data_IF_664116922324
#
_entry.id   IF_664116922324
#
_cell.length_a   1.000
_cell.length_b   1.000
_cell.length_c   1.000
_cell.angle_alpha   90.00
_cell.angle_beta   90.00
_cell.angle_gamma   90.00
#
_symmetry.space_group_name_H-M   'P 1'
#
loop_
_entity.id
_entity.type
_entity.pdbx_description
1 polymer ?
#
# COMPACT_ATOMS: atom_id res chain seq x y z
N UNK A 1 -8.06 1.58 54.25
CA UNK A 1 -6.83 0.05 53.51
C UNK A 1 -7.58 0.77 52.22
N UNK A 2 -6.42 1.72 51.53
CA UNK A 2 -6.43 2.07 50.29
C UNK A 2 -7.69 1.87 49.06
N UNK A 3 -8.49 3.28 48.96
CA UNK A 3 -8.74 3.75 47.71
C UNK A 3 -8.03 4.81 47.22
N UNK A 4 -7.09 3.69 46.81
CA UNK A 4 -5.86 4.23 45.28
C UNK A 4 -5.39 3.90 44.43
N UNK A 5 -5.98 3.53 43.44
CA UNK A 5 -5.24 2.85 42.14
C UNK A 5 -6.06 2.95 41.07
N UNK A 6 -7.16 4.16 40.87
CA UNK A 6 -7.38 4.27 39.80
C UNK A 6 -6.98 4.90 38.97
N UNK A 7 -5.61 4.26 38.12
CA UNK A 7 -4.73 4.70 37.27
C UNK A 7 -5.75 5.23 36.29
N UNK A 8 -6.31 6.87 35.98
CA UNK A 8 -6.76 7.50 34.57
C UNK A 8 -6.21 6.74 33.67
N UNK A 9 -6.78 5.83 33.31
CA UNK A 9 -6.44 5.85 31.25
C UNK A 9 -6.60 7.05 30.94
N UNK A 10 -5.40 7.40 29.89
CA UNK A 10 -5.82 8.71 29.07
C UNK A 10 -7.48 8.45 28.43
N UNK A 11 -8.22 9.26 28.07
CA UNK A 11 -9.46 9.08 27.32
C UNK A 11 -8.73 8.04 26.20
N UNK A 12 -9.47 7.10 25.57
CA UNK A 12 -9.34 6.92 24.35
C UNK A 12 -8.98 7.90 23.65
N UNK A 13 -8.41 7.50 22.97
CA UNK A 13 -7.79 8.97 21.61
C UNK A 13 -8.38 8.73 20.29
N UNK A 14 -10.24 9.06 20.56
CA UNK A 14 -10.87 8.80 19.13
C UNK A 14 -10.05 9.21 18.44
N UNK A 15 -9.03 8.56 17.08
CA UNK A 15 -8.43 8.78 16.10
C UNK A 15 -10.08 8.74 15.30
N UNK A 16 -9.89 10.18 14.66
CA UNK A 16 -11.12 10.26 13.32
C UNK A 16 -10.80 9.20 12.59
N UNK A 17 -11.58 8.89 11.77
CA UNK A 17 -11.47 7.77 10.69
C UNK A 17 -10.81 8.47 9.90
N UNK A 18 -9.53 7.97 9.16
CA UNK A 18 -8.63 8.63 7.80
C UNK A 18 -10.12 8.76 6.57
N UNK A 19 -9.85 9.62 5.89
CA UNK A 19 -10.77 9.43 4.74
C UNK A 19 -10.56 8.72 4.15
N UNK A 20 -10.09 7.37 3.60
CA UNK A 20 -9.83 6.50 3.06
C UNK A 20 -10.97 5.41 4.05
N UNK A 21 -10.62 4.82 4.99
CA UNK A 21 -11.52 4.12 6.17
C UNK A 21 -12.97 4.84 5.93
N UNK A 22 -13.00 5.86 6.19
CA UNK A 22 -14.91 6.35 5.48
C UNK A 22 -15.17 6.28 4.45
N UNK A 23 -14.27 6.19 3.27
CA UNK A 23 -14.83 6.26 2.23
C UNK A 23 -14.97 4.23 1.92
N UNK A 24 -13.95 3.67 2.94
CA UNK A 24 -14.55 1.29 2.97
C UNK A 24 -15.54 1.41 3.47
N UNK A 25 -15.64 2.52 4.70
CA UNK A 25 -17.28 2.00 5.42
C UNK A 25 -18.31 2.17 4.38
N UNK A 26 -18.58 3.62 3.71
CA UNK A 26 -19.55 3.85 2.85
C UNK A 26 -19.62 2.56 1.77
N UNK A 27 -18.83 2.42 1.52
CA UNK A 27 -18.52 1.08 -0.19
C UNK A 27 -19.32 -0.30 0.77
N UNK A 28 -18.71 -0.45 2.15
CA UNK A 28 -18.77 -2.01 1.99
C UNK A 28 -20.51 -1.77 3.08
N UNK A 29 -20.93 -0.75 2.77
CA UNK A 29 -22.26 -0.60 3.99
C UNK A 29 -23.08 -0.84 2.48
N UNK A 30 -22.90 -0.33 1.11
CA UNK A 30 -23.39 -0.01 -0.21
C UNK A 30 -23.28 -1.38 -0.71
N UNK A 31 -22.33 -1.89 -0.62
CA UNK A 31 -22.26 -3.52 -1.48
C UNK A 31 -22.42 -4.71 -0.97
N UNK A 32 -22.11 -4.83 0.55
CA UNK A 32 -22.20 -5.72 1.46
C UNK A 32 -20.85 -6.21 1.62
N UNK A 33 -19.82 -6.21 0.35
CA UNK A 33 -18.84 -6.86 0.39
C UNK A 33 -17.63 -5.82 -0.73
N UNK A 34 -16.59 -6.07 -0.37
CA UNK A 34 -15.23 -5.64 -1.53
C UNK A 34 -14.27 -6.13 -1.79
N UNK A 35 -13.85 -5.93 -2.93
CA UNK A 35 -12.37 -6.35 -3.44
C UNK A 35 -11.74 -5.63 -3.74
N UNK A 36 -10.53 -6.19 -2.59
CA UNK A 36 -9.02 -5.39 -2.42
C UNK A 36 -7.91 -5.50 -3.33
N UNK A 37 -7.27 -4.90 -4.36
CA UNK A 37 -6.09 -5.04 -4.57
C UNK A 37 -5.36 -4.15 -3.62
N UNK A 38 -3.70 -4.60 -3.23
CA UNK A 38 -2.83 -3.97 -2.52
C UNK A 38 -1.30 -4.23 -3.01
N UNK A 39 -0.60 -2.90 -3.54
CA UNK A 39 0.16 -3.09 -4.08
C UNK A 39 1.02 -2.34 -3.70
N UNK A 40 2.38 -3.13 -2.66
CA UNK A 40 3.71 -2.88 -2.04
C UNK A 40 2.81 -3.11 -0.85
N UNK A 41 2.40 -4.47 -0.52
CA UNK A 41 1.72 -4.35 1.12
C UNK A 41 2.72 -4.83 1.64
N UNK A 42 4.26 -4.97 1.79
CA UNK A 42 4.87 -4.99 2.83
C UNK A 42 4.89 -6.41 3.53
N UNK A 43 4.92 -6.11 5.40
CA UNK A 43 4.22 -7.46 6.08
C UNK A 43 3.01 -6.96 5.69
N UNK A 44 2.12 -6.73 5.46
CA UNK A 44 0.32 -5.99 5.57
C UNK A 44 -0.17 -5.66 6.42
N UNK A 45 0.65 -4.97 7.94
CA UNK A 45 -0.13 -5.11 9.21
C UNK A 45 0.67 -3.63 9.70
N UNK A 46 2.37 -3.39 9.97
CA UNK A 46 2.51 -2.36 10.75
C UNK A 46 2.92 -1.21 9.64
N UNK A 47 1.82 0.02 9.93
CA UNK A 47 1.69 0.83 9.15
C UNK A 47 1.23 1.11 7.83
N UNK A 48 0.18 -0.13 8.33
CA UNK A 48 -0.80 0.02 6.84
C UNK A 48 -2.07 0.29 6.99
N UNK A 49 -2.52 1.06 6.00
CA UNK A 49 -4.00 1.84 6.17
C UNK A 49 -5.00 1.27 6.55
N UNK A 50 -5.02 -0.29 5.61
CA UNK A 50 -6.18 -1.16 5.84
C UNK A 50 -6.31 -2.18 6.04
N UNK A 51 -5.41 -2.70 6.62
CA UNK A 51 -5.42 -3.75 7.64
C UNK A 51 -6.16 -4.32 8.70
N UNK A 52 -6.41 -3.24 9.53
CA UNK A 52 -7.45 -3.13 10.45
C UNK A 52 -8.60 -3.54 10.14
N UNK A 53 -9.34 -2.84 8.45
CA UNK A 53 -10.73 -2.73 8.09
C UNK A 53 -10.70 -3.90 7.45
N UNK A 54 -9.52 -4.94 6.88
CA UNK A 54 -9.60 -5.84 6.38
C UNK A 54 -9.82 -7.23 7.69
N UNK A 55 -9.21 -6.42 8.57
CA UNK A 55 -9.50 -7.45 9.76
C UNK A 55 -10.85 -7.67 10.48
N UNK A 56 -11.37 -6.56 10.53
CA UNK A 56 -12.98 -6.21 11.27
C UNK A 56 -13.96 -6.59 9.97
N UNK A 57 -13.64 -6.76 8.55
CA UNK A 57 -14.33 -7.12 7.49
C UNK A 57 -14.10 -8.51 6.82
N UNK A 58 -13.13 -9.38 7.09
CA UNK A 58 -12.57 -10.40 6.62
C UNK A 58 -13.99 -11.34 6.35
N UNK A 59 -14.77 -11.53 6.52
CA UNK A 59 -15.90 -12.23 6.02
C UNK A 59 -16.78 -11.83 4.80
N UNK A 60 -16.47 -10.17 4.53
CA UNK A 60 -17.19 -9.59 3.60
C UNK A 60 -15.68 -8.57 2.46
N UNK A 61 -14.50 -9.69 2.81
CA UNK A 61 -13.88 -8.43 2.02
C UNK A 61 -12.91 -10.20 1.10
N UNK A 62 -12.93 -9.72 -0.48
CA UNK A 62 -11.38 -10.73 -1.04
C UNK A 62 -10.09 -9.45 -1.51
N UNK A 63 -8.91 -10.09 -0.89
CA UNK A 63 -8.05 -9.07 -1.13
C UNK A 63 -6.98 -10.36 -1.94
N UNK A 64 -6.24 -9.06 -2.69
CA UNK A 64 -5.32 -9.63 -3.70
C UNK A 64 -4.10 -8.94 -3.32
N UNK A 65 -2.87 -9.12 -2.74
CA UNK A 65 -1.44 -8.95 -2.26
C UNK A 65 -0.20 -8.85 -4.13
N UNK A 66 0.45 -7.87 -3.96
CA UNK A 66 1.85 -8.19 -4.74
C UNK A 66 3.23 -7.24 -3.99
N UNK A 67 3.44 -8.19 -3.60
CA UNK A 67 4.86 -7.65 -2.60
C UNK A 67 6.06 -8.37 -3.30
N UNK A 68 7.34 -7.11 -3.41
CA UNK A 68 8.44 -7.51 -4.08
C UNK A 68 9.60 -8.78 -3.57
N UNK A 69 9.30 -8.34 -2.19
CA UNK A 69 10.22 -8.94 -0.74
C UNK A 69 10.05 -10.47 -0.95
N UNK A 70 10.48 -11.24 -1.62
CA UNK A 70 10.44 -12.66 -0.88
C UNK A 70 10.11 -13.13 0.71
N UNK A 71 11.17 -12.50 1.04
CA UNK A 71 11.18 -12.72 3.17
C UNK A 71 9.66 -11.82 3.61
N UNK A 72 9.43 -10.95 3.07
CA UNK A 72 7.99 -10.30 3.46
C UNK A 72 6.73 -10.81 3.19
N UNK A 73 6.31 -11.98 2.11
CA UNK A 73 5.46 -12.76 1.64
C UNK A 73 5.14 -13.80 2.92
N UNK A 74 6.46 -13.98 3.51
CA UNK A 74 5.72 -15.03 4.83
C UNK A 74 5.82 -14.39 6.00
N UNK A 75 5.72 -12.70 6.27
CA UNK A 75 5.62 -12.27 7.52
C UNK A 75 4.18 -11.47 6.84
N UNK A 76 3.50 -11.23 5.85
CA UNK A 76 2.01 -11.02 4.95
C UNK A 76 1.03 -12.10 5.14
N UNK A 77 1.70 -13.77 5.04
CA UNK A 77 1.35 -14.87 4.92
C UNK A 77 0.68 -15.07 6.27
N UNK A 78 1.58 -15.02 7.48
CA UNK A 78 1.14 -14.89 9.02
C UNK A 78 0.31 -13.88 9.01
N UNK A 79 0.42 -12.73 9.20
CA UNK A 79 -0.49 -11.68 9.37
C UNK A 79 -1.87 -11.68 8.58
N UNK A 80 -2.45 -12.40 7.97
CA UNK A 80 -3.77 -12.45 7.17
C UNK A 80 -3.92 -14.00 7.34
N UNK A 81 -3.06 -14.44 8.06
CA UNK A 81 -3.56 -16.27 8.20
C UNK A 81 -5.32 -15.90 8.76
N UNK A 82 -5.72 -15.14 9.52
CA UNK A 82 -7.31 -15.08 9.57
C UNK A 82 -8.05 -14.81 7.98
N UNK A 83 -7.37 -14.60 7.30
CA UNK A 83 -8.40 -14.46 5.88
C UNK A 83 -8.01 -15.47 5.36
N UNK A 84 -9.57 -15.69 4.67
CA UNK A 84 -9.71 -17.27 3.95
C UNK A 84 -9.29 -16.74 2.63
N UNK A 85 -9.81 -15.87 1.78
CA UNK A 85 -10.31 -15.80 0.58
C UNK A 85 -9.18 -14.31 0.10
N UNK A 86 -7.80 -14.74 0.24
CA UNK A 86 -6.67 -13.80 -0.59
C UNK A 86 -5.74 -14.67 -1.22
N UNK A 87 -4.87 -13.67 -1.87
CA UNK A 87 -4.21 -13.92 -2.59
C UNK A 87 -2.61 -13.66 -2.83
N UNK A 88 -1.71 -14.02 -2.78
CA UNK A 88 -0.37 -13.68 -2.46
C UNK A 88 0.57 -13.67 -3.66
N UNK A 89 1.37 -12.70 -4.57
CA UNK A 89 1.62 -12.49 -5.14
C UNK A 89 3.12 -11.83 -4.87
N UNK A 90 4.08 -12.89 -5.35
CA UNK A 90 5.59 -12.65 -4.95
C UNK A 90 5.88 -11.81 -6.00
N UNK A 91 6.07 -10.59 -6.43
CA UNK A 91 6.35 -9.67 -7.55
C UNK A 91 6.04 -8.13 -7.25
N UNK A 92 6.41 -7.95 -8.51
CA UNK A 92 5.63 -6.04 -8.70
C UNK A 92 4.52 -6.00 -9.66
N UNK A 93 3.56 -5.21 -9.63
CA UNK A 93 2.95 -4.14 -10.61
C UNK A 93 3.38 -3.41 -11.57
N UNK A 94 3.50 -3.70 -12.57
CA UNK A 94 4.34 -2.71 -13.66
C UNK A 94 3.94 -3.19 -15.71
N UNK A 95 4.43 -2.84 -16.27
CA UNK A 95 4.64 -2.40 -17.56
C UNK A 95 5.72 -3.75 -18.08
N UNK A 96 6.29 -3.80 -17.95
CA UNK A 96 7.90 -4.41 -18.29
C UNK A 96 7.26 -5.98 -17.39
N UNK A 97 8.73 -7.10 -17.76
CA UNK A 97 7.94 -8.61 -17.48
C UNK A 97 9.26 -8.68 -16.22
N UNK A 98 10.18 -7.94 -15.77
CA UNK A 98 10.92 -7.77 -14.68
C UNK A 98 11.17 -6.09 -14.28
N UNK A 99 11.34 -5.87 -12.97
CA UNK A 99 11.51 -4.57 -12.77
C UNK A 99 12.76 -4.58 -11.78
N UNK A 100 13.51 -3.87 -12.22
CA UNK A 100 14.43 -3.43 -10.81
C UNK A 100 14.27 -2.32 -9.78
N UNK A 101 14.52 -2.92 -8.31
CA UNK A 101 14.42 -3.12 -7.28
C UNK A 101 15.56 -2.34 -6.83
N UNK A 102 16.27 -1.43 -5.60
CA UNK A 102 17.00 -0.90 -4.41
C UNK A 102 16.14 -0.99 -2.95
N UNK A 103 17.15 -1.88 -2.76
CA UNK A 103 16.06 -2.35 -1.19
C UNK A 103 17.61 -1.78 -0.22
N UNK A 104 17.61 -1.75 1.32
CA UNK A 104 18.59 -1.83 1.98
C UNK A 104 19.04 -3.07 2.26
N UNK A 105 20.44 -3.51 2.37
CA UNK A 105 20.72 -4.86 2.76
C UNK A 105 20.53 -4.98 4.13
N UNK A 106 20.23 -6.67 4.22
CA UNK A 106 19.71 -7.02 5.48
C UNK A 106 20.64 -6.67 6.65
N UNK A 107 22.09 -7.16 6.46
CA UNK A 107 22.95 -6.23 7.69
C UNK A 107 23.10 -5.34 8.05
N UNK A 108 22.44 -4.62 7.64
CA UNK A 108 22.29 -3.27 7.86
C UNK A 108 20.89 -2.91 8.70
N UNK A 109 19.93 -3.40 9.08
CA UNK A 109 19.03 -3.04 9.28
C UNK A 109 18.94 -2.79 10.38
N UNK A 110 19.95 -3.44 11.56
CA UNK A 110 20.50 -3.02 12.66
C UNK A 110 20.41 -1.38 13.36
N UNK A 111 21.23 -1.83 12.01
CA UNK A 111 21.45 0.12 12.48
C UNK A 111 20.45 1.35 11.62
N UNK A 112 19.44 0.87 11.76
CA UNK A 112 18.17 1.59 11.25
C UNK A 112 17.54 2.61 12.52
N UNK A 113 17.55 3.73 12.44
CA UNK A 113 16.78 4.39 13.74
C UNK A 113 16.33 5.85 13.14
N UNK A 114 14.43 5.29 12.96
CA UNK A 114 13.73 5.94 12.82
C UNK A 114 12.55 6.00 13.64
N UNK A 115 12.88 7.69 14.07
CA UNK A 115 11.95 8.01 15.29
C UNK A 115 10.79 7.45 15.28
N UNK A 116 9.88 7.39 14.26
CA UNK A 116 8.21 7.02 14.27
C UNK A 116 8.61 5.57 14.78
N UNK A 117 9.04 4.58 14.20
CA UNK A 117 9.32 2.96 14.15
C UNK A 117 9.46 2.74 15.56
N UNK A 118 9.37 3.37 16.66
CA UNK A 118 9.82 2.60 17.64
C UNK A 118 8.95 1.61 18.33
N UNK A 119 9.45 0.65 18.58
CA UNK A 119 8.79 -0.81 18.92
C UNK A 119 8.13 -1.62 17.76
N UNK A 120 9.06 -1.36 16.39
CA UNK A 120 8.49 -1.96 15.24
C UNK A 120 9.92 -3.07 15.18
N UNK A 121 9.48 -4.30 14.31
CA UNK A 121 10.91 -5.21 14.07
C UNK A 121 11.62 -4.47 13.35
N UNK A 122 12.84 -4.83 14.07
CA UNK A 122 14.16 -4.52 12.78
C UNK A 122 14.07 -4.45 11.43
N UNK A 123 13.33 -5.29 10.68
CA UNK A 123 12.94 -5.26 9.27
C UNK A 123 12.16 -4.09 8.39
N UNK A 124 11.43 -4.05 9.78
CA UNK A 124 10.13 -3.23 8.92
C UNK A 124 10.23 -1.56 8.69
N UNK A 125 11.48 -1.09 9.06
CA UNK A 125 11.77 0.43 8.41
C UNK A 125 12.72 0.45 7.37
N UNK A 126 14.01 -0.61 7.61
CA UNK A 126 14.63 -0.67 6.43
C UNK A 126 13.59 -1.10 5.04
N UNK A 127 12.67 -1.68 5.26
CA UNK A 127 11.80 -3.18 4.15
C UNK A 127 10.96 -1.73 3.46
N UNK A 128 10.37 -0.97 4.10
CA UNK A 128 9.44 -0.08 3.76
C UNK A 128 10.20 1.13 2.71
N UNK A 129 11.10 1.30 2.50
CA UNK A 129 11.99 2.15 1.28
C UNK A 129 12.28 1.67 0.25
N UNK A 130 11.54 0.21 -0.25
CA UNK A 130 12.21 -0.24 -0.88
C UNK A 130 11.41 0.23 -2.26
N UNK A 131 12.64 0.12 -3.33
CA UNK A 131 12.23 1.36 -4.33
C UNK A 131 12.60 1.05 -5.96
N UNK A 132 11.92 1.44 -7.29
CA UNK A 132 12.53 1.72 -8.14
C UNK A 132 13.61 2.47 -8.66
N UNK A 133 13.75 3.72 -7.74
CA UNK A 133 14.25 4.69 -7.24
C UNK A 133 15.07 4.95 -6.64
N UNK A 134 16.24 4.69 -7.32
CA UNK A 134 17.73 4.87 -6.06
C UNK A 134 17.88 5.88 -5.36
N UNK A 135 17.84 6.94 -5.86
CA UNK A 135 17.75 8.04 -4.79
C UNK A 135 17.07 8.59 -3.73
N UNK A 136 15.88 7.57 -3.57
CA UNK A 136 14.67 7.64 -2.82
C UNK A 136 15.22 7.08 -1.76
N UNK A 137 15.71 5.69 -1.64
CA UNK A 137 16.55 4.61 -0.94
C UNK A 137 17.39 5.20 -0.36
N UNK A 138 18.42 6.10 -1.29
CA UNK A 138 19.46 6.55 -0.48
C UNK A 138 19.20 7.62 0.57
N UNK A 139 18.25 8.40 -0.24
CA UNK A 139 18.10 9.35 0.54
C UNK A 139 17.54 9.30 1.91
N UNK A 140 16.69 8.30 2.08
CA UNK A 140 16.25 7.69 3.50
C UNK A 140 17.33 6.92 4.66
N UNK A 141 18.42 6.10 3.61
CA UNK A 141 19.56 5.91 3.88
C UNK A 141 20.55 7.01 4.60
N UNK A 142 20.84 7.92 4.35
CA UNK A 142 21.70 9.23 4.61
C UNK A 142 21.15 9.63 5.47
N UNK A 143 19.73 9.69 5.87
CA UNK A 143 18.78 9.89 6.67
C UNK A 143 18.74 9.68 8.16
N UNK A 144 18.47 7.80 7.87
CA UNK A 144 17.94 6.72 9.21
C UNK A 144 19.09 6.21 9.75
N UNK A 145 20.28 5.76 8.99
CA UNK A 145 21.26 5.00 8.62
C UNK A 145 22.44 5.35 9.60
N UNK A 146 22.34 5.06 10.98
CA UNK A 146 23.48 4.90 12.02
C UNK A 146 24.54 4.19 12.08
N UNK A 147 24.93 3.43 11.27
CA UNK A 147 25.97 2.45 11.07
C UNK A 147 27.26 3.35 10.55
N UNK A 148 28.47 2.64 10.72
CA UNK A 148 29.91 2.84 10.10
C UNK A 148 29.81 2.68 8.71
N UNK A 149 29.22 2.03 8.18
CA UNK A 149 29.41 2.04 6.43
C UNK A 149 29.04 3.32 5.51
N UNK A 150 30.06 3.41 4.51
CA UNK A 150 28.89 4.66 3.70
C UNK A 150 27.62 4.58 3.52
N UNK A 151 26.59 4.61 3.03
CA UNK A 151 24.93 4.59 2.68
C UNK A 151 24.78 3.80 1.86
N UNK A 152 25.66 4.35 0.69
CA UNK A 152 25.65 3.50 -0.87
C UNK A 152 25.93 1.76 -0.74
N UNK A 153 27.25 1.89 0.36
CA UNK A 153 27.59 0.32 0.30
C UNK A 153 26.21 -0.49 1.33
N UNK A 154 25.51 0.11 1.83
CA UNK A 154 23.91 -0.02 2.64
C UNK A 154 23.33 -1.02 1.55
N UNK A 155 22.95 -0.23 0.30
CA UNK A 155 22.46 -0.48 -0.79
C UNK A 155 22.69 -2.07 -1.72
N UNK A 156 21.33 -2.65 -1.96
CA UNK A 156 21.91 -3.30 -2.77
C UNK A 156 20.67 -3.29 -4.02
N UNK A 157 20.76 -3.89 -5.38
CA UNK A 157 19.64 -4.02 -6.39
C UNK A 157 19.01 -5.55 -6.31
N UNK A 158 17.91 -5.86 -7.07
CA UNK A 158 17.65 -7.17 -7.24
C UNK A 158 16.30 -6.50 -7.90
N UNK A 159 16.28 -7.67 -9.38
CA UNK A 159 15.29 -7.66 -9.99
C UNK A 159 14.01 -8.60 -9.78
N UNK A 160 13.31 -8.23 -9.71
CA UNK A 160 11.60 -9.31 -9.49
C UNK A 160 10.53 -9.29 -10.68
N UNK A 161 9.84 -10.41 -10.67
CA UNK A 161 8.93 -11.20 -11.72
C UNK A 161 8.08 -9.40 -11.47
N UNK A 162 7.83 -8.82 -12.65
CA UNK A 162 6.30 -7.80 -12.79
C UNK A 162 5.29 -7.75 -13.75
N UNK A 163 4.32 -8.23 -13.21
CA UNK A 163 3.19 -8.19 -14.07
C UNK A 163 2.16 -7.17 -14.14
N UNK A 164 0.97 -6.81 -15.07
CA UNK A 164 0.44 -6.17 -14.79
C UNK A 164 -0.60 -6.19 -13.85
N UNK A 165 -1.70 -5.35 -13.16
CA UNK A 165 -2.52 -5.71 -12.42
C UNK A 165 -3.94 -6.83 -13.44
N UNK A 166 -4.47 -6.30 -14.46
CA UNK A 166 -4.88 -7.26 -14.67
C UNK A 166 -4.65 -8.90 -14.88
N UNK A 167 -3.44 -9.11 -15.27
CA UNK A 167 -2.76 -10.33 -15.63
C UNK A 167 -2.73 -10.63 -13.79
N UNK A 168 -2.45 -10.13 -12.86
CA UNK A 168 -2.52 -10.51 -11.54
C UNK A 168 -3.98 -11.29 -10.99
N UNK A 169 -4.90 -10.71 -11.29
CA UNK A 169 -6.21 -10.71 -11.54
C UNK A 169 -6.82 -11.97 -11.90
N UNK A 170 -6.56 -12.35 -12.86
CA UNK A 170 -6.51 -13.44 -14.11
C UNK A 170 -6.14 -14.63 -13.24
N UNK A 171 -4.92 -14.69 -12.84
CA UNK A 171 -3.89 -15.49 -11.95
C UNK A 171 -4.65 -15.98 -10.79
N UNK A 172 -5.15 -14.67 -9.74
CA UNK A 172 -5.34 -15.06 -8.80
C UNK A 172 -6.83 -15.74 -9.03
N UNK A 173 -7.66 -16.02 -9.94
CA UNK A 173 -9.00 -15.71 -10.12
C UNK A 173 -10.03 -15.34 -8.68
N UNK A 174 -9.97 -14.66 -8.14
CA UNK A 174 -10.65 -14.44 -6.75
C UNK A 174 -11.49 -13.69 -6.96
N UNK A 175 -11.21 -12.34 -7.84
CA UNK A 175 -12.25 -11.51 -9.02
C UNK A 175 -11.58 -10.75 -10.01
N UNK A 176 -12.66 -10.28 -10.76
CA UNK A 176 -12.16 -9.84 -12.03
C UNK A 176 -12.06 -8.43 -11.80
N UNK A 177 -11.96 -7.51 -10.45
CA UNK A 177 -11.99 -6.20 -11.06
C UNK A 177 -11.92 -5.68 -9.43
N UNK A 178 -11.27 -4.87 -8.69
CA UNK A 178 -11.13 -4.44 -7.80
C UNK A 178 -12.30 -3.24 -7.08
N UNK A 179 -12.58 -3.02 -5.98
CA UNK A 179 -13.58 -1.91 -5.33
C UNK A 179 -12.36 -0.74 -5.12
N UNK A 180 -11.45 -1.44 -3.93
CA UNK A 180 -9.85 -0.93 -4.02
C UNK A 180 -8.49 -0.87 -4.56
N UNK A 181 -8.04 -0.09 -4.90
CA UNK A 181 -6.68 -0.41 -5.13
C UNK A 181 -5.85 0.63 -4.44
N UNK A 182 -5.49 -0.16 -3.41
CA UNK A 182 -4.25 0.40 -2.22
C UNK A 182 -2.71 0.59 -3.23
N UNK A 183 -1.95 1.11 -3.11
CA UNK A 183 -0.76 1.64 -3.63
C UNK A 183 0.35 2.02 -2.75
N UNK A 184 1.33 1.35 -2.72
CA UNK A 184 2.59 2.19 -1.76
C UNK A 184 4.00 1.67 -2.22
N UNK A 185 4.11 2.34 -3.55
CA UNK A 185 5.80 1.60 -4.33
C UNK A 185 6.35 3.09 -3.76
N UNK A 186 6.31 3.10 -2.67
CA UNK A 186 7.98 4.48 -2.87
C UNK A 186 8.11 5.24 -3.37
N UNK A 187 7.17 5.73 -3.75
CA UNK A 187 7.56 7.29 -5.69
C UNK A 187 7.26 6.14 -6.67
N UNK A 188 7.31 5.27 -7.05
CA UNK A 188 6.93 4.44 -8.11
C UNK A 188 5.33 4.11 -8.32
N UNK A 189 4.57 5.03 -7.65
CA UNK A 189 2.83 4.49 -7.25
C UNK A 189 2.13 5.19 -8.40
N UNK A 190 2.80 6.07 -9.29
CA UNK A 190 2.20 6.64 -10.38
C UNK A 190 2.68 5.68 -11.70
N UNK A 191 3.37 5.14 -12.03
CA UNK A 191 3.81 3.72 -12.53
C UNK A 191 2.75 2.45 -12.18
N UNK A 192 2.83 2.23 -11.13
CA UNK A 192 1.87 1.05 -10.73
C UNK A 192 0.41 1.47 -11.26
N UNK A 193 0.05 2.80 -10.95
CA UNK A 193 -1.51 3.21 -11.11
C UNK A 193 -1.65 3.05 -12.95
N UNK A 194 -0.51 3.58 -13.56
CA UNK A 194 -0.75 3.23 -15.04
C UNK A 194 -1.06 2.32 -15.79
N UNK A 195 0.27 1.07 -15.07
CA UNK A 195 0.13 -0.32 -15.47
C UNK A 195 -1.22 -0.87 -14.83
N UNK A 196 -1.79 -0.73 -13.72
CA UNK A 196 -3.19 -1.24 -13.65
C UNK A 196 -4.15 -0.82 -14.72
N UNK A 197 -4.81 -0.11 -15.99
CA UNK A 197 -5.44 -0.30 -16.94
C UNK A 197 -6.85 0.42 -15.98
N UNK A 198 -6.32 1.14 -15.63
CA UNK A 198 -7.61 1.72 -14.75
C UNK A 198 -8.55 2.59 -15.31
N UNK A 199 -8.40 3.08 -16.58
CA UNK A 199 -9.65 3.09 -17.46
C UNK A 199 -10.63 2.21 -17.68
N UNK A 200 -10.32 0.84 -17.96
CA UNK A 200 -10.94 -0.71 -17.67
C UNK A 200 -11.66 -1.16 -16.80
N UNK A 201 -10.70 -1.17 -15.93
CA UNK A 201 -10.78 -2.06 -14.42
C UNK A 201 -11.78 -0.86 -13.22
N UNK A 202 -11.52 0.66 -13.23
CA UNK A 202 -12.61 1.60 -13.03
C UNK A 202 -12.53 0.68 -11.17
N UNK A 203 -11.24 0.38 -10.51
CA UNK A 203 -11.56 0.54 -9.24
C UNK A 203 -12.31 2.17 -8.70
N UNK A 204 -13.33 1.64 -7.61
CA UNK A 204 -14.13 2.94 -6.83
C UNK A 204 -13.07 3.45 -6.13
N UNK A 205 -11.92 3.31 -5.82
CA UNK A 205 -11.09 4.16 -4.75
C UNK A 205 -9.87 3.54 -5.06
N UNK A 206 -8.66 4.41 -5.13
CA UNK A 206 -7.81 4.05 -5.75
C UNK A 206 -6.74 5.33 -4.57
N UNK A 207 -6.03 4.75 -3.23
CA UNK A 207 -5.55 5.07 -2.36
C UNK A 207 -3.87 4.62 -2.72
N UNK A 208 -3.17 5.83 -2.63
CA UNK A 208 -1.21 5.89 -2.68
C UNK A 208 -0.64 6.92 -2.54
N UNK A 209 0.33 6.76 -1.66
CA UNK A 209 1.58 7.60 -1.34
C UNK A 209 1.63 8.78 -2.58
N UNK A 210 1.24 9.63 -2.42
CA UNK A 210 1.63 11.14 -2.81
C UNK A 210 2.35 11.93 -2.69
N UNK A 211 3.30 11.30 -1.69
CA UNK A 211 4.04 13.00 -0.72
C UNK A 211 5.42 12.39 -1.80
N UNK A 212 5.71 11.14 -2.30
CA UNK A 212 6.97 10.91 -2.83
C UNK A 212 7.39 10.86 -4.06
N UNK A 213 6.05 11.72 -4.64
CA UNK A 213 5.94 12.02 -6.56
C UNK A 213 6.72 13.19 -6.42
N UNK A 214 7.52 13.56 -7.54
CA UNK A 214 8.21 14.16 -7.64
C UNK A 214 6.53 15.44 -8.60
N UNK A 215 6.97 16.24 -8.75
CA UNK A 215 6.30 17.69 -8.62
C UNK A 215 5.08 17.39 -10.28
N UNK A 216 6.54 17.22 -10.80
CA UNK A 216 5.99 17.04 -12.95
C UNK A 216 5.03 15.57 -12.87
N UNK A 217 5.77 14.40 -12.09
CA UNK A 217 4.58 13.12 -11.76
C UNK A 217 3.60 12.97 -11.30
N UNK A 218 3.39 13.98 -10.62
CA UNK A 218 2.10 14.25 -9.58
C UNK A 218 0.93 15.15 -10.14
N UNK A 219 1.68 16.29 -11.40
CA UNK A 219 0.67 16.92 -11.72
C UNK A 219 0.22 15.73 -12.92
N UNK A 220 0.97 15.15 -13.75
CA UNK A 220 0.91 14.46 -14.94
C UNK A 220 -0.46 13.14 -14.23
N UNK A 221 -0.22 12.53 -13.23
CA UNK A 221 -1.34 11.27 -12.40
C UNK A 221 -2.40 11.88 -12.36
N UNK A 222 -2.59 13.58 -11.44
CA UNK A 222 -3.82 13.77 -11.36
C UNK A 222 -4.06 13.95 -12.38
N UNK A 223 -4.35 14.73 -13.55
CA UNK A 223 -4.09 14.78 -14.45
C UNK A 223 -4.95 13.89 -15.21
N UNK A 224 -3.94 12.62 -15.09
CA UNK A 224 -5.02 10.99 -16.01
C UNK A 224 -5.69 10.54 -15.22
N UNK A 225 -6.08 10.50 -13.63
CA UNK A 225 -7.33 10.59 -12.89
C UNK A 225 -8.17 11.22 -13.13
N UNK A 226 -8.21 12.53 -13.35
CA UNK A 226 -9.91 13.46 -13.64
C UNK A 226 -9.68 12.94 -14.50
N UNK A 227 -9.32 12.98 -15.87
CA UNK A 227 -9.59 12.33 -17.30
C UNK A 227 -9.91 11.02 -17.20
N UNK A 228 -10.13 10.41 -16.53
CA UNK A 228 -10.48 8.66 -16.18
C UNK A 228 -11.72 8.90 -14.95
N UNK A 229 -12.30 9.99 -15.01
CA UNK A 229 -13.29 10.18 -14.28
C UNK A 229 -13.44 9.95 -12.51
N UNK A 230 -12.19 10.50 -12.18
CA UNK A 230 -11.84 10.28 -10.65
C UNK A 230 -11.33 11.67 -10.08
N UNK A 231 -12.35 11.87 -8.92
CA UNK A 231 -11.81 13.18 -8.11
C UNK A 231 -11.01 13.12 -7.68
N UNK A 232 -10.36 14.09 -7.21
CA UNK A 232 -8.48 13.72 -6.65
C UNK A 232 -9.00 14.55 -5.20
N UNK A 233 -7.66 13.83 -4.00
CA UNK A 233 -7.79 14.67 -2.65
C UNK A 233 -6.39 14.51 -2.13
N UNK A 234 -5.72 15.35 -1.66
CA UNK A 234 -4.90 15.15 -0.56
C UNK A 234 -4.92 15.25 0.89
N UNK A 235 -5.00 13.98 1.66
CA UNK A 235 -4.92 13.67 2.83
C UNK A 235 -3.40 13.64 3.61
N UNK A 236 -2.77 14.21 4.30
CA UNK A 236 -1.16 14.12 4.82
C UNK A 236 -0.33 13.87 3.31
N UNK A 237 0.39 12.80 3.27
CA UNK A 237 0.83 12.39 2.53
C UNK A 237 0.21 11.47 1.34
N UNK A 238 -0.71 11.26 1.62
CA UNK A 238 -1.67 9.90 0.51
C UNK A 238 -2.45 10.81 -0.35
N UNK A 239 -2.74 10.39 -1.53
CA UNK A 239 -3.48 10.38 -2.55
C UNK A 239 -4.48 10.02 -2.25
N UNK A 240 -5.92 10.38 -2.66
CA UNK A 240 -7.16 9.48 -2.77
C UNK A 240 -8.16 10.00 -3.50
N UNK A 241 -8.38 8.77 -4.48
CA UNK A 241 -8.94 8.99 -5.87
C UNK A 241 -10.18 8.50 -5.84
N UNK A 242 -11.38 8.92 -5.99
CA UNK A 242 -12.75 8.33 -5.82
C UNK A 242 -13.08 8.59 -7.02
N UNK A 243 -13.82 7.46 -7.96
CA UNK A 243 -14.55 7.30 -8.99
C UNK A 243 -16.25 8.05 -9.07
N UNK A 244 -16.27 9.03 -9.81
CA UNK A 244 -17.48 9.91 -9.57
C UNK A 244 -18.60 9.03 -9.89
N UNK A 245 -19.55 8.92 -9.55
CA UNK A 245 -20.63 8.32 -9.30
C UNK A 245 -21.83 8.72 -10.32
N UNK A 246 -21.52 9.84 -10.85
CA UNK A 246 -21.94 10.61 -11.83
C UNK A 246 -21.81 9.51 -13.39
N UNK A 247 -20.59 8.78 -13.43
CA UNK A 247 -19.86 8.27 -14.75
C UNK A 247 -20.28 6.99 -14.54
N UNK A 248 -21.02 6.36 -13.48
CA UNK A 248 -21.62 4.88 -13.62
C UNK A 248 -22.89 5.09 -14.18
N UNK A 249 -22.53 4.25 -14.86
CA UNK A 249 -23.92 4.00 -16.29
C UNK A 249 -24.92 2.68 -14.91
N UNK A 250 -25.86 3.74 -14.66
CA UNK A 250 -26.62 1.96 -13.49
C UNK A 250 -27.30 1.60 -14.28
N UNK A 251 -27.06 1.42 -15.84
CA UNK A 251 -27.45 0.09 -16.75
C UNK A 251 -26.31 -0.81 -17.09
N UNK A 252 -25.29 -0.40 -16.79
CA UNK A 252 -23.90 -1.24 -17.60
C UNK A 252 -23.56 -2.04 -16.50
N UNK A 253 -24.13 -2.09 -15.07
CA UNK A 253 -23.92 -2.49 -13.52
C UNK A 253 -24.93 -3.36 -13.36
N UNK A 254 -25.28 -4.13 -13.96
CA UNK A 254 -25.93 -5.79 -14.37
C UNK A 254 -25.24 -7.11 -15.07
#
# INVERSE_FOLDING_TARGET
MNMELKRKLPPPKYLEPSALEVCLRLLIGERGHLNIAQVGANDGKINDPIHDFIFRHMDRTNVIFAEPQSYLVEELEKNYEFHALKYIFNGAIGRSPELLLYRVRKDFWVDFEVPYANGWPVYRAPTGITSANYDHVLSWVKRYYRGHSAPEDTIEKFCVECITLQRLLETADLFSRPDLLQVDAEGWDDEVIYASNIEKLKPRVINFEFGNLPEDRAAELVSYLEKNGYTFSVHGIDGLAILDFQHLDPQKTL
#
